data_IF_765225407819
#
_entry.id   IF_765225407819
#
_cell.length_a   1.000
_cell.length_b   1.000
_cell.length_c   1.000
_cell.angle_alpha   90.00
_cell.angle_beta   90.00
_cell.angle_gamma   90.00
#
_symmetry.space_group_name_H-M   'P 1'
#
loop_
_entity.id
_entity.type
_entity.pdbx_description
1 polymer ?
#
# COMPACT_ATOMS: atom_id res chain seq x y z
N UNK A 1 -37.24 -12.24 -2.03
CA UNK A 1 -35.95 -12.77 -2.39
C UNK A 1 -34.64 -11.97 -2.76
N UNK A 2 -33.45 -12.70 -2.36
CA UNK A 2 -32.37 -11.56 -2.82
C UNK A 2 -32.24 -11.54 -4.79
N UNK A 3 -31.69 -10.28 -4.83
CA UNK A 3 -31.54 -10.23 -6.21
C UNK A 3 -29.59 -10.41 -6.18
N UNK A 4 -29.33 -11.42 -7.00
CA UNK A 4 -27.82 -11.66 -7.04
C UNK A 4 -27.45 -12.05 -8.10
N UNK A 5 -26.11 -11.27 -8.06
CA UNK A 5 -25.69 -11.33 -9.62
C UNK A 5 -24.16 -11.87 -8.81
N UNK A 6 -23.72 -12.56 -10.28
CA UNK A 6 -22.51 -13.45 -9.95
C UNK A 6 -21.66 -13.04 -11.46
N UNK A 7 -20.46 -12.87 -11.34
CA UNK A 7 -19.46 -12.99 -12.35
C UNK A 7 -18.12 -14.17 -12.50
N UNK A 8 -17.88 -15.11 -12.87
CA UNK A 8 -16.88 -15.90 -13.28
C UNK A 8 -15.51 -15.71 -13.77
N UNK A 9 -14.62 -15.98 -13.24
CA UNK A 9 -13.08 -15.47 -13.95
C UNK A 9 -12.67 -17.32 -14.32
N UNK A 10 -12.32 -17.77 -15.42
CA UNK A 10 -12.16 -18.71 -15.66
C UNK A 10 -10.13 -19.03 -16.13
N UNK A 11 -9.73 -20.03 -15.46
CA UNK A 11 -8.21 -20.23 -15.40
C UNK A 11 -8.14 -20.93 -16.58
N UNK A 12 -6.99 -21.17 -17.28
CA UNK A 12 -6.77 -21.99 -18.04
C UNK A 12 -6.58 -23.50 -17.45
N UNK A 13 -5.89 -23.55 -16.40
CA UNK A 13 -6.32 -24.95 -15.75
C UNK A 13 -7.48 -25.34 -14.91
N UNK A 14 -9.10 -24.50 -15.37
CA UNK A 14 -10.25 -25.29 -14.93
C UNK A 14 -10.28 -24.72 -13.75
N UNK A 15 -9.61 -24.10 -13.07
CA UNK A 15 -9.79 -23.05 -11.88
C UNK A 15 -10.62 -21.61 -11.93
N UNK A 16 -11.71 -21.80 -11.26
CA UNK A 16 -12.65 -20.59 -11.11
C UNK A 16 -12.68 -19.97 -10.10
N UNK A 17 -12.55 -18.29 -10.19
CA UNK A 17 -13.18 -17.19 -9.32
C UNK A 17 -14.53 -16.61 -9.35
N UNK A 18 -15.02 -16.45 -8.57
CA UNK A 18 -16.61 -16.33 -8.34
C UNK A 18 -16.73 -15.16 -7.69
N UNK A 19 -16.82 -13.95 -8.20
CA UNK A 19 -17.55 -12.75 -7.57
C UNK A 19 -19.01 -12.79 -7.75
N UNK A 20 -19.41 -12.69 -5.93
CA UNK A 20 -20.99 -12.85 -6.20
C UNK A 20 -21.76 -10.92 -5.34
N UNK A 21 -22.06 -10.79 -5.39
CA UNK A 21 -23.01 -9.90 -4.57
C UNK A 21 -24.47 -9.94 -5.04
N UNK A 22 -25.38 -8.79 -4.02
CA UNK A 22 -26.68 -8.42 -3.52
C UNK A 22 -26.98 -9.40 -2.35
N UNK A 23 -26.36 -10.20 -1.97
CA UNK A 23 -26.77 -11.38 -1.04
C UNK A 23 -26.20 -10.95 0.55
N UNK A 24 -25.20 -10.76 0.60
CA UNK A 24 -23.84 -10.09 1.94
C UNK A 24 -24.01 -8.66 2.28
N UNK A 25 -24.11 -8.23 3.05
CA UNK A 25 -23.77 -6.88 3.58
C UNK A 25 -24.51 -5.88 2.90
N UNK A 26 -25.50 -5.94 2.32
CA UNK A 26 -26.76 -4.99 1.62
C UNK A 26 -26.49 -3.53 2.18
N UNK A 27 -25.97 -3.32 3.75
CA UNK A 27 -26.27 -2.12 4.22
C UNK A 27 -25.01 -1.28 4.08
N UNK A 28 -23.85 -1.98 3.57
CA UNK A 28 -22.60 -0.92 2.90
C UNK A 28 -22.59 -0.74 1.39
N UNK A 29 -22.12 0.54 1.31
CA UNK A 29 -22.22 1.12 0.21
C UNK A 29 -21.62 0.07 -1.19
N UNK A 30 -20.57 -0.66 -0.87
CA UNK A 30 -20.13 -2.08 -1.86
C UNK A 30 -19.85 -3.30 -1.49
N UNK A 31 -20.86 -4.20 -1.52
CA UNK A 31 -20.45 -5.87 -0.97
C UNK A 31 -20.01 -6.95 -2.23
N UNK A 32 -19.07 -7.58 -1.82
CA UNK A 32 -18.93 -8.64 -2.87
C UNK A 32 -17.85 -9.97 -2.11
N UNK A 33 -18.77 -11.25 -2.14
CA UNK A 33 -18.56 -12.36 -1.85
C UNK A 33 -17.54 -12.79 -3.37
N UNK A 34 -16.54 -13.10 -2.86
CA UNK A 34 -15.41 -13.89 -3.83
C UNK A 34 -15.12 -14.81 -3.29
N UNK A 35 -15.69 -16.11 -4.05
CA UNK A 35 -15.42 -17.60 -4.06
C UNK A 35 -14.15 -18.17 -4.90
N UNK A 36 -13.26 -19.42 -4.70
CA UNK A 36 -12.86 -20.05 -4.97
C UNK A 36 -12.13 -21.06 -4.59
N UNK A 37 -12.59 -22.53 -5.21
CA UNK A 37 -13.37 -23.66 -4.40
C UNK A 37 -13.45 -23.38 -3.17
N UNK A 38 -12.96 -24.09 -1.90
CA UNK A 38 -13.86 -23.65 -0.89
C UNK A 38 -13.27 -22.50 -0.10
N UNK A 39 -12.54 -21.53 -0.63
CA UNK A 39 -11.84 -20.25 0.00
C UNK A 39 -13.20 -19.12 -0.23
N UNK A 40 -13.73 -18.20 0.50
CA UNK A 40 -14.33 -17.54 0.31
C UNK A 40 -13.60 -16.25 1.59
N UNK A 41 -13.93 -14.74 0.48
CA UNK A 41 -14.01 -13.74 1.26
C UNK A 41 -15.15 -12.82 1.08
N UNK A 42 -15.47 -12.15 1.81
CA UNK A 42 -16.43 -11.42 1.78
C UNK A 42 -15.56 -9.77 2.21
N UNK A 43 -16.12 -9.02 1.40
CA UNK A 43 -15.61 -7.76 0.96
C UNK A 43 -16.56 -6.73 1.36
N UNK A 44 -16.43 -5.94 1.98
CA UNK A 44 -17.16 -4.63 2.33
C UNK A 44 -16.49 -3.18 1.85
N UNK A 45 -17.02 -2.29 1.16
CA UNK A 45 -16.78 -0.83 1.40
C UNK A 45 -17.76 0.07 1.82
N UNK A 46 -17.49 0.71 2.91
CA UNK A 46 -18.32 1.91 3.02
C UNK A 46 -17.60 2.90 3.22
N UNK A 47 -18.13 4.51 2.38
CA UNK A 47 -17.34 5.59 2.96
C UNK A 47 -18.46 6.67 3.70
N UNK A 48 -17.93 7.66 4.25
CA UNK A 48 -18.73 8.83 4.83
C UNK A 48 -19.74 9.46 3.79
N UNK A 49 -20.65 10.15 3.94
CA UNK A 49 -21.33 10.67 3.09
C UNK A 49 -20.78 12.67 2.73
N UNK A 50 -20.02 12.86 3.54
CA UNK A 50 -18.79 13.50 3.33
C UNK A 50 -17.76 14.06 3.87
N UNK A 51 -17.36 14.77 3.42
CA UNK A 51 -15.95 15.12 3.78
C UNK A 51 -16.10 15.65 5.19
N UNK A 52 -14.76 15.09 6.38
CA UNK A 52 -14.77 16.10 7.68
C UNK A 52 -14.14 17.14 7.06
N UNK A 53 -14.43 18.72 8.16
CA UNK A 53 -13.86 19.76 8.15
C UNK A 53 -12.40 19.67 8.34
N UNK A 54 -11.58 20.12 7.45
CA UNK A 54 -10.34 20.38 7.40
C UNK A 54 -9.20 19.06 7.04
N UNK A 55 -10.09 18.30 6.48
CA UNK A 55 -9.34 16.71 6.01
C UNK A 55 -8.79 16.99 4.72
N UNK A 56 -7.30 17.38 4.32
CA UNK A 56 -6.63 17.49 3.16
C UNK A 56 -5.90 15.99 2.64
N UNK A 57 -6.00 15.12 3.02
CA UNK A 57 -5.47 13.85 2.42
C UNK A 57 -6.59 12.85 2.30
N UNK A 58 -6.65 11.85 1.48
CA UNK A 58 -7.71 10.77 1.35
C UNK A 58 -7.63 9.74 2.64
N UNK A 59 -8.53 9.60 3.16
CA UNK A 59 -8.50 8.76 4.36
C UNK A 59 -9.26 7.95 4.06
N UNK A 60 -8.40 6.74 3.38
CA UNK A 60 -8.28 5.10 3.54
C UNK A 60 -7.70 4.51 4.30
N UNK A 61 -9.20 3.72 5.18
CA UNK A 61 -8.40 2.57 6.06
C UNK A 61 -8.97 1.04 4.90
N UNK A 62 -8.10 -0.01 5.10
CA UNK A 62 -7.82 -1.70 4.89
C UNK A 62 -7.45 -2.07 6.03
N UNK A 63 -8.32 -2.84 6.20
CA UNK A 63 -8.71 -4.17 6.95
C UNK A 63 -8.86 -5.24 6.35
N UNK A 64 -8.10 -6.69 6.30
CA UNK A 64 -8.51 -7.90 6.21
C UNK A 64 -7.86 -8.47 7.30
N UNK A 65 -8.75 -9.49 7.63
CA UNK A 65 -9.02 -10.36 8.84
C UNK A 65 -9.20 -11.70 8.42
N UNK A 66 -8.76 -12.84 9.31
CA UNK A 66 -9.20 -14.10 9.11
C UNK A 66 -10.12 -14.56 10.28
N UNK A 67 -10.76 -15.36 10.55
CA UNK A 67 -11.80 -15.78 11.25
C UNK A 67 -11.28 -16.96 11.54
N UNK A 68 -10.73 -17.40 12.04
CA UNK A 68 -10.43 -19.08 13.06
C UNK A 68 -11.60 -19.99 12.13
N UNK A 69 -13.14 -19.47 12.95
CA UNK A 69 -13.66 -20.26 12.27
C UNK A 69 -14.27 -20.46 10.96
N UNK A 70 -13.57 -19.75 10.53
CA UNK A 70 -13.42 -20.31 8.38
C UNK A 70 -12.14 -21.41 8.07
N UNK A 71 -11.54 -22.30 9.02
CA UNK A 71 -10.91 -23.66 9.06
C UNK A 71 -11.66 -24.54 10.34
N UNK A 72 -12.93 -23.83 10.74
CA UNK A 72 -13.01 -24.39 12.30
C UNK A 72 -12.69 -24.72 13.46
N UNK A 73 -11.68 -23.82 13.18
CA UNK A 73 -10.14 -23.72 14.29
C UNK A 73 -11.38 -22.51 15.48
N UNK A 74 -10.20 -22.62 16.53
CA UNK A 74 -10.55 -21.99 17.83
C UNK A 74 -9.58 -20.77 17.71
N UNK A 75 -9.63 -19.41 18.21
CA UNK A 75 -8.24 -19.06 18.52
C UNK A 75 -7.30 -19.39 19.63
N UNK A 76 -5.95 -19.41 19.36
CA UNK A 76 -4.78 -19.76 20.46
C UNK A 76 -5.43 -18.67 21.49
N UNK A 77 -4.86 -18.79 22.65
CA UNK A 77 -5.13 -18.09 23.85
C UNK A 77 -5.97 -18.37 24.88
N UNK A 78 -6.41 -17.56 26.19
CA UNK A 78 -7.37 -17.36 27.17
C UNK A 78 -8.84 -17.02 26.65
N UNK A 79 -8.61 -16.03 26.13
CA UNK A 79 -9.97 -15.23 25.72
C UNK A 79 -10.52 -15.95 24.60
N UNK A 80 -10.03 -16.85 23.84
CA UNK A 80 -10.94 -17.63 22.83
C UNK A 80 -11.37 -16.50 21.62
N UNK A 81 -10.97 -15.21 21.43
CA UNK A 81 -11.40 -14.50 20.47
C UNK A 81 -10.34 -13.89 20.01
N UNK A 82 -10.46 -13.62 18.49
CA UNK A 82 -9.35 -12.54 17.90
C UNK A 82 -9.49 -11.38 17.80
N UNK A 83 -8.33 -10.85 18.38
CA UNK A 83 -8.23 -9.57 18.61
C UNK A 83 -7.46 -8.50 17.90
N UNK A 84 -5.98 -8.11 18.22
CA UNK A 84 -5.38 -7.58 17.68
C UNK A 84 -5.31 -8.02 15.82
N UNK A 85 -5.09 -8.03 15.08
CA UNK A 85 -4.61 -8.21 13.40
C UNK A 85 -2.99 -8.89 13.84
N UNK A 86 -2.43 -10.28 13.36
CA UNK A 86 -1.52 -10.32 12.93
C UNK A 86 -0.60 -9.92 12.00
N UNK A 87 0.62 -9.75 12.33
CA UNK A 87 1.52 -9.05 11.25
C UNK A 87 1.62 -9.53 9.66
N UNK A 88 0.71 -10.88 9.22
CA UNK A 88 0.31 -11.80 8.09
C UNK A 88 -0.60 -10.66 7.53
N UNK A 89 -1.91 -10.10 8.59
CA UNK A 89 -3.40 -9.78 8.32
C UNK A 89 -3.16 -8.16 7.66
N UNK A 90 -1.49 -7.34 8.84
CA UNK A 90 -1.90 -6.22 8.20
C UNK A 90 -0.69 -5.95 7.11
N UNK A 91 0.24 -7.11 6.51
CA UNK A 91 0.99 -7.01 5.28
C UNK A 91 -0.08 -7.28 4.00
N UNK A 92 -0.96 -8.36 4.78
CA UNK A 92 -2.25 -8.24 3.47
C UNK A 92 -2.97 -6.97 3.15
N UNK A 93 -3.32 -6.69 4.30
CA UNK A 93 -4.12 -5.30 4.54
C UNK A 93 -3.21 -3.93 3.55
N UNK A 94 -1.95 -3.86 3.78
CA UNK A 94 -1.10 -3.26 3.16
C UNK A 94 -0.79 -3.00 1.66
N UNK A 95 -0.77 -4.33 1.16
CA UNK A 95 -0.58 -4.82 -0.45
C UNK A 95 -2.24 -3.97 -1.17
N UNK A 96 -3.35 -4.21 -0.49
CA UNK A 96 -4.60 -3.83 -0.74
C UNK A 96 -4.39 -2.69 -0.45
N UNK A 97 -3.84 -1.57 0.03
CA UNK A 97 -4.47 -0.69 0.28
C UNK A 97 -3.24 -0.11 -0.82
N UNK A 98 -2.07 -0.31 -0.44
CA UNK A 98 -1.19 0.33 -1.75
C UNK A 98 -1.69 0.17 -3.30
N UNK A 99 -2.26 -0.93 -3.45
CA UNK A 99 -3.16 -0.83 -4.59
C UNK A 99 -3.90 0.02 -5.25
N UNK A 100 -5.20 0.59 -4.14
CA UNK A 100 -6.22 0.69 -4.47
C UNK A 100 -6.18 2.51 -3.69
N UNK A 101 -5.18 3.08 -3.19
CA UNK A 101 -5.02 4.50 -2.47
C UNK A 101 -4.55 5.02 -3.95
N UNK A 102 -3.58 5.05 -4.96
CA UNK A 102 -3.29 6.16 -5.81
C UNK A 102 -4.97 6.37 -7.31
N UNK A 103 -5.76 5.39 -7.07
CA UNK A 103 -6.94 5.49 -7.73
C UNK A 103 -8.22 5.91 -7.18
N UNK A 104 -7.78 6.05 -5.71
CA UNK A 104 -8.94 7.39 -5.57
C UNK A 104 -8.36 9.08 -6.28
N UNK A 105 -9.55 10.07 -6.61
CA UNK A 105 -9.04 11.41 -6.94
C UNK A 105 -8.44 11.79 -6.16
N UNK A 106 -7.66 12.90 -6.23
CA UNK A 106 -6.64 13.61 -5.80
C UNK A 106 -7.90 14.58 -4.42
N UNK A 107 -8.86 14.98 -4.96
CA UNK A 107 -9.57 15.63 -3.92
C UNK A 107 -10.87 14.63 -3.75
N UNK A 108 -10.98 13.62 -3.52
CA UNK A 108 -11.66 13.07 -2.38
C UNK A 108 -11.21 12.69 -1.38
N UNK A 109 -12.31 13.24 -0.53
CA UNK A 109 -11.70 13.29 1.43
C UNK A 109 -12.78 12.38 2.04
N UNK A 110 -13.30 11.85 2.09
CA UNK A 110 -14.51 11.37 2.57
C UNK A 110 -13.76 9.98 2.96
N UNK A 111 -14.11 9.46 4.41
CA UNK A 111 -13.46 8.24 5.02
C UNK A 111 -13.90 7.32 4.35
N UNK A 112 -13.06 6.21 4.05
CA UNK A 112 -13.44 5.00 3.57
C UNK A 112 -13.01 3.76 4.04
N UNK A 113 -13.77 3.26 4.22
CA UNK A 113 -13.21 1.76 5.09
C UNK A 113 -13.58 0.23 3.98
N UNK A 114 -12.48 -0.28 3.63
CA UNK A 114 -12.30 -1.73 3.09
C UNK A 114 -12.32 -2.45 3.93
N UNK A 115 -12.98 -3.84 4.27
CA UNK A 115 -13.30 -4.57 5.39
C UNK A 115 -13.47 -6.06 4.17
N UNK A 116 -12.25 -6.73 4.54
CA UNK A 116 -12.22 -8.17 3.54
C UNK A 116 -12.21 -9.45 4.80
N UNK A 117 -13.19 -10.32 4.56
CA UNK A 117 -12.43 -11.02 6.13
C UNK A 117 -12.96 -12.13 5.30
N UNK A 118 -11.49 -13.37 5.67
CA UNK A 118 -11.71 -14.50 4.97
C UNK A 118 -12.99 -14.94 6.32
N UNK A 119 -13.62 -15.86 5.41
CA UNK A 119 -15.09 -16.58 6.01
C UNK A 119 -15.34 -17.98 5.78
N UNK A 120 -14.64 -18.53 4.97
CA UNK A 120 -14.34 -19.91 4.81
C UNK A 120 -13.02 -20.42 3.66
N UNK A 121 -12.00 -21.53 4.22
CA UNK A 121 -10.88 -21.49 3.41
C UNK A 121 -10.81 -22.67 3.41
N UNK A 122 -9.82 -23.17 2.27
CA UNK A 122 -9.54 -24.09 1.69
C UNK A 122 -8.46 -24.12 1.88
N UNK A 123 -7.67 -24.97 2.62
CA UNK A 123 -6.03 -24.82 2.95
C UNK A 123 -4.84 -25.17 2.11
N UNK A 124 -5.33 -25.28 0.55
CA UNK A 124 -4.46 -25.41 0.12
C UNK A 124 -4.55 -24.13 -1.14
N UNK A 125 -5.28 -23.12 -0.50
CA UNK A 125 -5.59 -21.55 -1.62
C UNK A 125 -4.99 -20.63 -0.67
N UNK A 126 -4.45 -20.00 -0.80
CA UNK A 126 -3.86 -18.69 -0.65
C UNK A 126 -4.83 -17.13 -0.75
N UNK A 127 -5.29 -16.98 0.53
CA UNK A 127 -6.37 -16.10 0.51
C UNK A 127 -6.12 -14.58 0.27
N UNK A 128 -4.79 -14.13 0.60
CA UNK A 128 -3.94 -12.64 0.19
C UNK A 128 -3.92 -12.22 -1.19
N UNK A 129 -3.87 -13.10 -2.24
CA UNK A 129 -3.97 -13.29 -3.77
C UNK A 129 -5.36 -12.60 -3.92
N UNK A 130 -6.35 -12.99 -3.18
CA UNK A 130 -7.75 -12.99 -4.02
C UNK A 130 -8.20 -11.54 -2.97
N UNK A 131 -7.73 -11.19 -2.09
CA UNK A 131 -7.86 -9.99 -1.04
C UNK A 131 -8.02 -8.87 -2.00
N UNK A 132 -7.10 -7.99 -2.68
CA UNK A 132 -7.06 -7.26 -3.80
C UNK A 132 -8.25 -7.34 -4.58
N UNK A 133 -8.47 -8.65 -5.25
CA UNK A 133 -9.26 -8.58 -6.55
C UNK A 133 -11.06 -8.35 -5.80
N UNK A 134 -11.16 -8.76 -4.17
CA UNK A 134 -12.43 -9.38 -3.84
C UNK A 134 -12.71 -7.61 -3.15
N UNK A 135 -11.78 -6.75 -2.63
CA UNK A 135 -11.72 -5.37 -2.73
C UNK A 135 -12.28 -4.31 -3.64
N UNK A 136 -11.31 -4.79 -4.55
CA UNK A 136 -11.73 -4.22 -6.02
C UNK A 136 -12.95 -4.19 -6.51
N UNK A 137 -13.34 -5.55 -6.50
CA UNK A 137 -14.91 -5.99 -6.58
C UNK A 137 -15.95 -5.23 -6.00
N UNK A 138 -15.59 -5.11 -4.98
CA UNK A 138 -16.63 -4.18 -3.71
C UNK A 138 -16.44 -2.84 -4.09
N UNK A 139 -15.41 -2.33 -4.75
CA UNK A 139 -15.42 -0.90 -5.23
C UNK A 139 -16.09 -0.78 -6.04
N UNK A 140 -16.11 -1.65 -7.45
CA UNK A 140 -16.75 -1.78 -8.21
C UNK A 140 -18.55 -2.13 -8.31
N UNK A 141 -19.03 -2.50 -7.58
CA UNK A 141 -20.26 -2.19 -7.78
C UNK A 141 -20.67 -1.34 -6.56
N UNK A 142 -20.15 -0.88 -5.92
CA UNK A 142 -20.72 0.51 -5.41
C UNK A 142 -20.78 1.72 -6.27
N UNK A 143 -21.15 3.35 -5.64
CA UNK A 143 -21.18 4.91 -6.34
C UNK A 143 -19.64 5.16 -5.97
N UNK A 144 -19.01 4.78 -5.32
CA UNK A 144 -17.70 5.37 -4.94
C UNK A 144 -17.00 5.81 -5.92
N UNK A 145 -16.46 7.12 -6.29
CA UNK A 145 -15.33 7.41 -7.10
C UNK A 145 -14.03 6.83 -7.04
N UNK A 146 -14.10 5.88 -7.71
CA UNK A 146 -12.63 5.33 -8.33
C UNK A 146 -12.17 4.90 -9.42
N UNK A 147 -10.88 5.15 -9.89
CA UNK A 147 -10.28 4.75 -11.22
C UNK A 147 -9.81 3.59 -11.27
N UNK A 148 -10.49 2.49 -10.71
CA UNK A 148 -10.36 0.95 -10.91
C UNK A 148 -11.04 0.57 -12.22
N UNK A 149 -11.48 -0.89 -12.28
CA UNK A 149 -10.76 -1.33 -11.01
C UNK A 149 -9.34 -2.39 -11.05
N UNK A 150 -8.56 -2.37 -10.16
CA UNK A 150 -7.43 -3.25 -10.04
C UNK A 150 -8.32 -4.43 -9.91
N UNK A 151 -6.82 -5.84 -10.00
CA UNK A 151 -6.76 -6.88 -9.48
C UNK A 151 -5.23 -7.27 -9.24
N UNK A 152 -4.96 -8.40 -8.08
CA UNK A 152 -4.13 -8.93 -7.91
C UNK A 152 -4.05 -10.09 -7.59
N UNK A 153 -2.56 -11.04 -8.33
CA UNK A 153 -2.28 -12.31 -8.64
C UNK A 153 -1.20 -12.37 -8.16
N UNK A 154 -0.82 -13.55 -7.56
CA UNK A 154 0.58 -14.17 -7.04
C UNK A 154 1.04 -14.52 -8.12
N UNK A 155 2.13 -14.50 -8.62
CA UNK A 155 3.18 -15.41 -9.81
C UNK A 155 4.29 -16.58 -8.79
N UNK A 156 3.80 -17.51 -9.00
CA UNK A 156 5.63 -18.44 -8.28
C UNK A 156 6.08 -19.21 -9.82
N UNK A 157 7.48 -19.17 -9.38
CA UNK A 157 7.91 -19.95 -10.59
C UNK A 157 8.62 -21.26 -9.94
N UNK A 158 7.63 -22.62 -10.32
CA UNK A 158 8.69 -24.39 -9.68
C UNK A 158 9.04 -25.10 -11.04
N UNK A 159 10.19 -25.22 -10.57
CA UNK A 159 10.57 -25.90 -12.14
C UNK A 159 10.55 -25.47 -13.18
N UNK A 160 10.74 -23.88 -13.71
CA UNK A 160 11.29 -22.98 -14.83
C UNK A 160 9.65 -22.77 -15.45
N UNK A 161 8.23 -22.64 -14.42
CA UNK A 161 7.47 -23.09 -14.95
C UNK A 161 6.76 -21.79 -13.98
N UNK A 162 5.88 -21.11 -14.76
CA UNK A 162 5.20 -19.84 -14.17
C UNK A 162 3.49 -20.43 -13.56
N UNK A 163 3.65 -20.05 -12.57
CA UNK A 163 1.92 -20.57 -11.83
C UNK A 163 1.29 -19.34 -11.32
N UNK A 164 0.10 -19.20 -11.89
CA UNK A 164 -0.84 -17.94 -11.26
C UNK A 164 -1.41 -18.64 -10.29
N UNK A 165 -1.48 -17.95 -8.93
CA UNK A 165 -1.87 -18.05 -7.40
C UNK A 165 -1.67 -19.21 -7.23
N UNK A 166 -0.42 -19.67 -6.94
CA UNK A 166 -0.09 -20.97 -6.84
C UNK A 166 -0.93 -21.82 -5.50
N UNK A 167 -0.73 -22.65 -4.94
CA UNK A 167 -1.33 -23.14 -3.66
C UNK A 167 -0.09 -22.97 -2.85
N UNK A 168 -0.04 -23.45 -1.53
CA UNK A 168 0.95 -23.03 -0.53
C UNK A 168 2.21 -24.46 -0.67
N UNK A 169 1.90 -25.08 -1.22
CA UNK A 169 2.78 -27.01 -1.62
C UNK A 169 3.54 -26.30 -2.88
N UNK A 170 2.87 -25.67 -4.07
CA UNK A 170 3.67 -24.71 -4.86
C UNK A 170 4.72 -23.86 -4.73
N UNK A 171 4.23 -23.05 -4.01
CA UNK A 171 5.01 -21.71 -3.58
C UNK A 171 6.24 -21.75 -2.95
N UNK A 172 5.85 -23.47 -1.97
CA UNK A 172 7.65 -23.50 -1.31
C UNK A 172 8.38 -24.08 -1.90
N UNK A 173 8.17 -24.63 -3.21
CA UNK A 173 8.95 -25.38 -3.95
C UNK A 173 9.36 -23.37 -5.31
N UNK A 174 9.06 -22.62 -5.07
CA UNK A 174 9.44 -21.84 -5.94
C UNK A 174 10.31 -21.17 -5.63
N UNK A 175 11.21 -20.76 -7.00
CA UNK A 175 12.51 -19.46 -6.98
C UNK A 175 11.84 -18.36 -7.30
N UNK A 176 10.88 -17.89 -7.41
CA UNK A 176 10.30 -16.34 -6.97
C UNK A 176 8.90 -16.78 -7.14
N UNK A 177 8.57 -15.81 -6.04
CA UNK A 177 7.48 -15.76 -5.76
C UNK A 177 7.01 -14.41 -5.57
N UNK A 178 6.13 -13.62 -6.29
CA UNK A 178 5.84 -12.31 -6.44
C UNK A 178 3.66 -11.98 -6.44
N UNK A 179 3.80 -10.97 -5.71
CA UNK A 179 2.28 -10.52 -5.95
C UNK A 179 2.52 -9.09 -6.91
N UNK A 180 1.67 -9.08 -7.63
CA UNK A 180 1.02 -8.05 -8.69
C UNK A 180 0.09 -7.01 -8.48
N UNK A 181 -0.41 -6.19 -8.17
CA UNK A 181 -1.51 -5.31 -8.76
C UNK A 181 -1.36 -4.38 -9.79
N UNK A 182 -2.27 -4.51 -10.85
CA UNK A 182 -2.43 -3.65 -11.44
C UNK A 182 -3.90 -3.53 -12.14
N UNK A 183 -4.36 -1.97 -12.32
CA UNK A 183 -5.32 -1.73 -13.62
C UNK A 183 -5.04 -2.49 -14.90
N UNK A 184 -6.38 -2.27 -15.53
CA UNK A 184 -5.76 -2.69 -17.24
C UNK A 184 -5.31 -2.61 -17.72
N UNK A 185 -4.77 -1.27 -17.62
CA UNK A 185 -3.32 -0.14 -18.61
C UNK A 185 -2.14 -0.27 -17.50
N UNK A 186 -1.90 -0.24 -16.33
CA UNK A 186 -0.80 -0.06 -15.40
C UNK A 186 -0.39 -0.91 -14.42
N UNK A 187 0.70 -1.77 -14.41
CA UNK A 187 0.97 -2.12 -12.98
C UNK A 187 1.35 -1.17 -12.04
N UNK A 188 0.81 -1.24 -10.56
CA UNK A 188 0.42 -0.05 -9.45
C UNK A 188 1.65 -0.38 -8.33
N UNK A 189 1.68 -1.92 -7.89
CA UNK A 189 2.14 -2.56 -7.06
C UNK A 189 2.94 -4.27 -7.25
N UNK A 190 4.39 -4.20 -7.00
CA UNK A 190 4.87 -5.24 -7.01
C UNK A 190 5.16 -5.24 -5.52
N UNK A 191 5.59 -7.21 -4.90
CA UNK A 191 5.81 -7.50 -3.94
C UNK A 191 6.70 -8.56 -3.53
N UNK A 192 7.68 -9.07 -3.24
CA UNK A 192 7.59 -10.87 -3.66
C UNK A 192 8.95 -11.11 -2.89
N UNK A 193 9.29 -12.23 -2.69
CA UNK A 193 10.93 -13.14 -2.81
C UNK A 193 11.22 -13.79 -3.79
N UNK A 194 12.11 -13.90 -4.04
CA UNK A 194 13.33 -14.46 -5.08
C UNK A 194 14.38 -14.99 -4.46
N UNK A 195 14.87 -16.14 -5.20
CA UNK A 195 15.79 -16.87 -5.10
C UNK A 195 16.83 -16.32 -6.48
N UNK A 196 17.73 -15.29 -5.98
CA UNK A 196 18.65 -14.76 -7.10
C UNK A 196 18.02 -14.91 -8.37
N UNK A 197 17.04 -14.39 -8.74
CA UNK A 197 16.56 -14.56 -10.17
C UNK A 197 16.78 -13.50 -11.24
N UNK A 198 17.10 -13.68 -12.55
CA UNK A 198 17.60 -12.59 -13.65
C UNK A 198 16.17 -11.32 -13.58
N UNK A 199 17.05 -10.55 -13.76
CA UNK A 199 15.30 -9.02 -14.31
C UNK A 199 14.60 -9.93 -15.52
N UNK A 200 15.07 -10.32 -16.23
CA UNK A 200 14.27 -11.26 -17.15
C UNK A 200 13.67 -11.63 -17.22
N UNK A 201 13.43 -12.94 -16.35
CA UNK A 201 12.63 -13.74 -15.62
C UNK A 201 11.76 -12.85 -14.69
N UNK A 202 12.26 -11.56 -14.38
CA UNK A 202 10.88 -11.06 -13.28
C UNK A 202 10.37 -10.34 -14.39
N UNK A 203 11.05 -9.59 -15.35
CA UNK A 203 10.08 -8.98 -16.22
C UNK A 203 8.97 -9.97 -16.94
N UNK A 204 9.13 -11.20 -17.26
CA UNK A 204 8.59 -12.21 -17.53
C UNK A 204 7.24 -12.81 -16.52
N UNK A 205 7.47 -12.40 -15.54
CA UNK A 205 6.86 -13.01 -14.17
C UNK A 205 5.86 -11.66 -13.97
N UNK A 206 5.83 -10.42 -14.32
CA UNK A 206 5.33 -9.45 -14.26
C UNK A 206 4.05 -9.17 -15.76
N UNK A 207 4.83 -9.54 -16.93
CA UNK A 207 3.77 -9.56 -18.06
C UNK A 207 2.95 -10.76 -17.48
N UNK A 208 3.08 -12.53 -17.30
CA UNK A 208 2.44 -12.92 -16.94
C UNK A 208 1.14 -12.66 -15.69
N UNK A 209 1.75 -11.95 -14.99
CA UNK A 209 0.32 -11.80 -13.69
C UNK A 209 0.23 -10.31 -14.69
N UNK A 210 0.23 -9.15 -15.70
CA UNK A 210 -0.79 -7.84 -15.53
C UNK A 210 -1.87 -8.38 -16.93
N UNK A 211 -1.19 -9.89 -17.65
CA UNK A 211 -2.04 -10.52 -18.33
C UNK A 211 -3.11 -10.91 -18.08
N UNK A 212 -3.09 -12.06 -16.85
CA UNK A 212 -4.26 -12.70 -16.17
C UNK A 212 -5.21 -11.67 -14.98
N UNK A 213 -4.51 -10.31 -14.36
CA UNK A 213 -4.89 -9.30 -13.98
C UNK A 213 -6.04 -8.14 -15.21
N UNK A 214 -5.72 -8.33 -16.31
CA UNK A 214 -7.03 -7.70 -17.37
C UNK A 214 -8.00 -8.59 -17.78
N UNK A 215 -8.43 -9.87 -17.50
CA UNK A 215 -9.49 -11.06 -17.10
C UNK A 215 -10.30 -10.36 -15.74
N UNK A 216 -9.64 -10.52 -14.60
CA UNK A 216 -10.03 -10.32 -13.54
C UNK A 216 -10.82 -8.67 -13.52
N UNK A 217 -10.02 -7.78 -14.16
CA UNK A 217 -10.99 -6.29 -14.44
C UNK A 217 -11.87 -6.29 -15.55
N UNK A 218 -12.21 -7.14 -16.63
CA UNK A 218 -13.13 -7.29 -17.44
C UNK A 218 -14.43 -7.60 -16.47
N UNK A 219 -13.75 -8.88 -15.61
CA UNK A 219 -15.18 -9.57 -14.41
C UNK A 219 -15.69 -8.33 -14.37
N UNK A 220 -15.05 -7.47 -13.30
CA UNK A 220 -15.35 -6.43 -12.59
C UNK A 220 -15.99 -5.41 -13.05
N UNK A 221 -15.52 -5.20 -14.31
CA UNK A 221 -16.49 -4.33 -15.67
C UNK A 221 -18.15 -4.35 -15.67
N UNK A 222 -17.84 -5.95 -16.10
CA UNK A 222 -19.19 -6.53 -16.84
C UNK A 222 -19.97 -6.47 -15.28
N UNK A 223 -19.29 -7.21 -14.21
CA UNK A 223 -20.37 -7.18 -13.12
C UNK A 223 -20.94 -6.20 -12.75
N UNK A 224 -20.11 -4.87 -12.77
CA UNK A 224 -20.14 -3.29 -12.20
C UNK A 224 -21.41 -2.73 -13.32
N UNK A 225 -21.84 -3.13 -14.39
CA UNK A 225 -22.54 -2.97 -15.26
C UNK A 225 -23.94 -3.84 -15.47
N UNK A 226 -23.77 -4.61 -14.96
CA UNK A 226 -24.58 -5.65 -14.19
C UNK A 226 -25.60 -5.62 -13.42
N UNK A 227 -25.09 -4.89 -12.43
CA UNK A 227 -25.59 -3.84 -11.05
C UNK A 227 -25.98 -2.65 -11.25
N UNK A 228 -25.90 -2.08 -12.40
CA UNK A 228 -26.09 -0.56 -13.17
C UNK A 228 -25.10 0.21 -11.98
N UNK A 229 -24.06 0.16 -11.38
CA UNK A 229 -23.21 1.01 -10.88
C UNK A 229 -22.15 1.73 -11.92
N UNK A 230 -22.58 1.84 -12.91
CA UNK A 230 -21.26 2.70 -13.74
C UNK A 230 -21.39 4.25 -13.32
N UNK A 231 -22.53 4.83 -13.54
CA UNK A 231 -22.49 5.82 -12.72
C UNK A 231 -22.17 6.33 -11.53
N UNK A 232 -20.90 6.99 -10.76
CA UNK A 232 -20.37 7.16 -9.90
C UNK A 232 -21.20 8.56 -9.44
N UNK A 233 -20.75 8.62 -7.81
CA UNK A 233 -22.17 9.89 -7.01
C UNK A 233 -20.29 10.40 -7.18
N UNK A 234 -21.49 11.80 -7.67
CA UNK A 234 -20.72 13.58 -7.59
C UNK A 234 -20.08 13.65 -6.10
N UNK A 235 -19.06 14.48 -5.91
CA UNK A 235 -18.91 15.58 -4.86
C UNK A 235 -18.15 16.35 -4.92
N UNK A 236 -18.03 17.64 -4.02
CA UNK A 236 -16.90 18.41 -3.38
C UNK A 236 -16.95 17.86 -2.22
N UNK A 237 -15.33 18.47 -2.20
CA UNK A 237 -15.21 18.18 -1.48
C UNK A 237 -13.86 19.16 -0.88
N UNK A 238 -13.40 19.67 -1.28
CA UNK A 238 -12.52 20.95 -1.57
C UNK A 238 -13.61 21.98 -2.70
N UNK A 239 -13.16 23.23 -1.55
CA UNK A 239 -13.45 24.74 -3.09
C UNK A 239 -11.82 25.21 -2.96
N UNK A 240 -11.72 25.22 -4.25
CA UNK A 240 -10.53 26.16 -4.90
C UNK A 240 -10.84 27.85 -5.25
N UNK A 241 -9.95 28.09 -5.28
CA UNK A 241 -9.66 29.79 -5.98
C UNK A 241 -7.99 29.76 -6.97
N UNK A 242 -8.49 29.67 -8.31
CA UNK A 242 -7.84 29.72 -9.22
C UNK A 242 -7.01 31.03 -9.70
N UNK A 243 -7.62 32.14 -9.09
CA UNK A 243 -6.95 33.38 -9.09
C UNK A 243 -5.68 33.54 -7.96
N UNK A 244 -6.07 32.72 -7.06
CA UNK A 244 -4.91 32.31 -5.41
C UNK A 244 -3.94 31.83 -6.01
N UNK A 245 -4.19 30.52 -6.46
CA UNK A 245 -3.52 29.46 -7.47
C UNK A 245 -2.37 29.73 -8.20
N UNK A 246 -2.99 30.67 -9.04
CA UNK A 246 -1.86 31.74 -10.08
C UNK A 246 -1.24 32.47 -9.50
N UNK A 247 -1.44 33.33 -8.52
CA UNK A 247 -0.83 34.19 -7.52
C UNK A 247 0.39 33.69 -6.74
N UNK A 248 -0.09 32.12 -6.40
CA UNK A 248 1.33 31.97 -5.72
C UNK A 248 2.32 31.06 -6.34
N UNK A 249 1.61 30.47 -7.50
CA UNK A 249 2.84 29.85 -8.60
C UNK A 249 3.57 30.96 -9.66
N UNK A 250 3.27 31.83 -9.62
CA UNK A 250 3.68 32.78 -10.28
C UNK A 250 4.84 34.03 -9.66
N UNK A 251 4.38 33.67 -8.05
CA UNK A 251 5.01 34.86 -6.88
C UNK A 251 6.32 33.07 -6.02
N UNK A 252 6.42 32.22 -6.53
CA UNK A 252 6.84 31.10 -5.63
C UNK A 252 7.67 29.94 -6.49
N UNK A 253 7.26 30.09 -7.70
CA UNK A 253 7.71 29.17 -8.65
C UNK A 253 9.60 29.11 -8.87
N UNK A 254 9.88 30.41 -9.13
CA UNK A 254 11.10 30.48 -9.35
C UNK A 254 11.64 30.66 -8.45
N UNK A 255 11.64 31.08 -6.91
CA UNK A 255 12.45 31.37 -5.79
C UNK A 255 12.56 29.48 -5.65
N UNK A 256 11.32 28.68 -5.08
CA UNK A 256 11.69 27.45 -5.25
C UNK A 256 12.55 26.91 -6.19
N UNK A 257 12.47 27.10 -7.25
CA UNK A 257 13.16 26.14 -8.00
C UNK A 257 14.49 26.38 -7.83
N UNK A 258 14.84 27.97 -7.46
CA UNK A 258 16.25 28.24 -6.83
C UNK A 258 16.86 27.14 -5.86
N UNK A 259 16.02 27.39 -4.82
CA UNK A 259 15.76 26.90 -3.63
C UNK A 259 15.96 25.51 -3.79
N UNK A 260 15.65 24.69 -4.56
CA UNK A 260 15.90 23.37 -5.18
C UNK A 260 17.31 23.09 -6.07
N UNK A 261 17.48 24.29 -6.53
CA UNK A 261 19.37 23.97 -7.10
C UNK A 261 20.39 23.94 -6.29
N UNK A 262 19.88 24.51 -5.08
CA UNK A 262 20.77 25.49 -3.59
C UNK A 262 21.92 24.16 -2.88
N UNK A 263 21.52 22.79 -3.59
CA UNK A 263 21.93 21.84 -2.77
C UNK A 263 22.14 21.83 -1.29
N UNK A 264 21.49 22.76 -0.78
CA UNK A 264 21.78 22.48 0.51
C UNK A 264 20.66 21.54 1.41
N UNK A 265 21.28 21.41 2.33
CA UNK A 265 21.14 20.08 3.21
C UNK A 265 19.48 20.15 3.70
N UNK A 266 19.46 18.91 4.33
CA UNK A 266 17.91 18.57 4.51
C UNK A 266 17.10 19.67 5.18
N UNK A 267 17.47 20.32 6.61
CA UNK A 267 17.10 21.22 7.40
C UNK A 267 17.28 22.47 6.74
N UNK A 268 18.44 22.69 6.69
CA UNK A 268 18.45 24.23 5.72
C UNK A 268 17.63 24.51 4.51
N UNK A 269 17.31 23.14 3.55
CA UNK A 269 16.09 23.29 2.46
C UNK A 269 14.98 23.47 3.02
N UNK A 270 14.37 22.48 3.99
CA UNK A 270 13.31 22.85 4.33
C UNK A 270 12.78 24.71 5.01
N UNK A 271 14.07 25.14 5.58
CA UNK A 271 14.01 26.20 6.55
C UNK A 271 13.72 26.53 5.04
N UNK A 272 14.28 27.42 4.33
CA UNK A 272 14.48 28.03 2.83
C UNK A 272 12.81 28.08 2.09
N UNK A 273 12.18 27.02 2.06
CA UNK A 273 10.73 26.60 1.46
C UNK A 273 10.18 27.43 1.97
N UNK A 274 9.81 26.62 3.11
CA UNK A 274 9.00 27.67 4.65
C UNK A 274 9.04 29.05 4.85
N UNK A 275 10.54 29.59 4.51
CA UNK A 275 10.37 30.77 4.60
C UNK A 275 9.91 31.88 2.78
N UNK A 276 9.88 30.61 1.77
CA UNK A 276 9.12 31.48 0.51
C UNK A 276 7.72 31.54 1.03
N UNK A 277 7.24 30.46 1.47
CA UNK A 277 5.95 30.30 1.86
C UNK A 277 5.23 31.20 2.78
N UNK A 278 6.20 31.43 3.88
CA UNK A 278 5.83 32.26 4.30
C UNK A 278 5.54 34.07 4.21
N UNK A 279 6.36 34.72 3.46
CA UNK A 279 6.97 36.07 2.44
C UNK A 279 5.42 35.82 1.70
N UNK A 280 5.43 34.98 0.97
CA UNK A 280 3.74 34.82 0.37
C UNK A 280 2.36 35.28 1.08
N UNK A 281 2.74 34.59 2.20
CA UNK A 281 1.46 34.54 3.11
C UNK A 281 1.30 35.91 3.71
N UNK A 282 2.58 36.11 4.21
CA UNK A 282 3.10 38.18 4.28
C UNK A 282 2.52 38.76 3.38
N UNK A 283 2.45 38.47 2.31
CA UNK A 283 2.35 39.67 0.89
C UNK A 283 0.56 39.31 0.87
N UNK A 284 -0.23 38.67 1.34
CA UNK A 284 -1.64 38.93 1.79
C UNK A 284 -2.14 40.05 2.50
N UNK A 285 -3.28 40.44 2.02
CA UNK A 285 -3.95 41.23 2.97
C UNK A 285 -4.17 40.98 4.61
N UNK A 286 -4.08 41.34 5.71
CA UNK A 286 -4.10 40.64 7.00
C UNK A 286 -5.40 40.19 7.06
N UNK A 287 -6.70 40.73 6.59
CA UNK A 287 -8.27 40.03 7.27
C UNK A 287 -8.35 38.47 6.31
N UNK A 288 -7.17 38.49 5.50
CA UNK A 288 -7.65 37.45 4.22
C UNK A 288 -6.48 35.90 4.86
N UNK A 289 -5.24 36.17 5.57
CA UNK A 289 -3.89 35.39 5.69
C UNK A 289 -4.94 34.29 6.55
N UNK A 290 -5.84 34.19 7.53
CA UNK A 290 -6.02 32.93 8.14
C UNK A 290 -7.07 32.00 7.57
N UNK A 291 -7.83 33.14 6.42
CA UNK A 291 -8.62 32.22 5.68
C UNK A 291 -7.90 31.70 4.93
N UNK A 292 -6.91 32.54 3.80
CA UNK A 292 -6.85 31.85 2.66
C UNK A 292 -5.30 30.40 3.04
N UNK A 293 -4.57 30.36 4.20
CA UNK A 293 -3.54 30.31 4.65
C UNK A 293 -3.90 28.57 3.96
N UNK A 294 -4.61 27.91 4.24
CA UNK A 294 -5.00 25.94 3.69
C UNK A 294 -5.15 25.75 2.46
N UNK A 295 -5.22 26.96 1.96
CA UNK A 295 -5.26 26.99 0.01
C UNK A 295 -3.79 27.45 -0.60
N UNK A 296 -3.29 28.49 0.23
CA UNK A 296 -2.01 28.74 -0.31
C UNK A 296 -1.06 27.57 0.45
N UNK A 297 -1.32 26.75 0.98
CA UNK A 297 -0.57 25.92 1.37
C UNK A 297 -0.60 24.58 0.46
N UNK A 298 -1.26 24.32 0.01
CA UNK A 298 -2.19 23.30 -0.58
C UNK A 298 -1.25 23.67 -2.41
N UNK A 299 -1.64 24.96 -2.96
CA UNK A 299 -1.29 25.43 -4.05
C UNK A 299 0.51 25.50 -4.17
N UNK A 300 0.99 25.87 -2.81
CA UNK A 300 2.48 25.94 -3.09
C UNK A 300 3.21 24.80 -2.20
N UNK A 301 2.50 23.52 -1.91
CA UNK A 301 2.93 22.19 -2.33
C UNK A 301 2.83 21.61 -3.65
N UNK A 302 2.08 22.03 -4.33
CA UNK A 302 2.03 21.85 -5.70
C UNK A 302 2.96 22.34 -6.73
N UNK A 303 3.24 23.68 -6.17
CA UNK A 303 4.07 24.59 -6.62
C UNK A 303 5.88 23.71 -6.59
N UNK A 304 5.95 23.38 -5.56
CA UNK A 304 7.30 22.63 -4.76
C UNK A 304 7.07 21.08 -5.74
N UNK A 305 6.16 20.33 -5.74
CA UNK A 305 6.02 19.43 -7.15
C UNK A 305 6.70 19.63 -8.36
N UNK A 306 6.26 20.36 -8.95
CA UNK A 306 6.13 20.95 -10.16
C UNK A 306 7.92 21.28 -10.32
N UNK A 307 8.08 22.74 -9.50
CA UNK A 307 9.92 22.72 -9.69
C UNK A 307 10.67 21.92 -9.56
N UNK A 308 10.41 21.04 -8.43
CA UNK A 308 11.42 19.89 -8.12
C UNK A 308 11.46 18.81 -9.33
N UNK A 309 10.59 18.74 -9.82
CA UNK A 309 10.00 17.32 -11.01
C UNK A 309 10.89 18.10 -12.09
N UNK A 310 10.33 19.70 -12.53
CA UNK A 310 11.24 19.97 -13.81
C UNK A 310 12.94 20.17 -13.88
N UNK A 311 12.76 20.45 -12.58
CA UNK A 311 14.61 20.77 -12.49
C UNK A 311 15.33 19.46 -12.40
N UNK A 312 14.96 17.97 -12.07
CA UNK A 312 15.36 16.56 -12.11
C UNK A 312 15.13 16.72 -14.00
N UNK A 313 13.98 16.91 -14.44
CA UNK A 313 13.94 16.17 -15.93
C UNK A 313 14.82 17.16 -17.40
N UNK A 314 14.87 18.59 -16.73
CA UNK A 314 15.55 19.72 -17.61
C UNK A 314 16.83 19.78 -17.16
N UNK A 315 17.22 19.26 -15.85
CA UNK A 315 18.94 19.68 -15.64
C UNK A 315 19.47 18.19 -15.08
N UNK A 316 18.60 17.18 -14.72
CA UNK A 316 19.06 16.15 -15.05
C UNK A 316 20.02 15.71 -13.34
N UNK A 317 19.86 16.84 -12.26
CA UNK A 317 20.44 17.42 -10.66
C UNK A 317 19.14 16.66 -10.12
N UNK A 318 19.29 16.08 -8.79
CA UNK A 318 18.65 15.67 -8.09
C UNK A 318 18.85 17.29 -6.40
N UNK A 319 17.92 16.99 -5.89
CA UNK A 319 18.09 17.99 -4.58
C UNK A 319 19.13 18.57 -3.99
N UNK A 320 20.22 17.35 -3.49
CA UNK A 320 21.42 17.15 -3.16
C UNK A 320 22.58 16.67 -4.06
N UNK A 321 22.10 17.35 -5.21
CA UNK A 321 23.13 17.92 -6.32
C UNK A 321 23.52 16.85 -6.75
N UNK A 322 22.98 15.30 -6.51
CA UNK A 322 23.44 14.12 -7.35
C UNK A 322 22.70 14.38 -8.95
N UNK A 323 23.47 13.53 -9.42
CA UNK A 323 23.16 12.49 -10.97
C UNK A 323 22.12 11.84 -10.46
N UNK A 324 21.03 11.60 -10.93
CA UNK A 324 20.11 10.47 -11.20
C UNK A 324 21.32 9.04 -11.17
N UNK A 325 22.14 8.52 -11.96
CA UNK A 325 22.69 7.42 -11.28
C UNK A 325 23.28 7.28 -10.55
N UNK A 326 23.62 8.56 -9.99
CA UNK A 326 24.64 8.39 -8.44
C UNK A 326 24.16 7.99 -6.81
N UNK A 327 24.66 7.02 -6.22
CA UNK A 327 23.90 7.05 -5.06
C UNK A 327 25.08 7.88 -3.56
N UNK A 328 24.43 8.26 -2.77
CA UNK A 328 25.06 8.56 -1.50
C UNK A 328 26.60 8.02 -1.08
N UNK A 329 27.24 8.78 -0.37
CA UNK A 329 28.08 8.18 0.44
C UNK A 329 27.52 7.28 1.65
N UNK A 330 28.61 6.32 1.15
CA UNK A 330 28.26 5.03 2.37
C UNK A 330 29.31 4.78 3.41
N UNK A 331 29.18 4.27 4.39
CA UNK A 331 29.90 3.79 5.50
C UNK A 331 29.11 2.73 6.33
N UNK A 332 30.12 2.10 6.32
CA UNK A 332 29.62 1.09 7.39
C UNK A 332 31.17 0.44 8.52
N UNK A 333 30.04 0.19 9.85
CA UNK A 333 31.00 -0.12 11.16
C UNK A 333 30.37 -1.35 11.43
N UNK A 334 31.38 -2.31 11.52
CA UNK A 334 31.20 -3.83 12.26
C UNK A 334 31.24 -3.90 13.86
N UNK A 335 31.04 -4.40 14.98
CA UNK A 335 30.99 -4.83 16.10
C UNK A 335 31.05 -3.63 17.03
N UNK A 336 30.03 -2.59 16.80
CA UNK A 336 29.71 -1.13 17.61
C UNK A 336 29.28 -1.56 18.77
N UNK A 337 28.24 -2.74 19.16
CA UNK A 337 27.82 -3.07 20.61
C UNK A 337 28.54 -4.25 21.28
N UNK A 338 29.32 -4.10 21.89
CA UNK A 338 30.43 -4.95 22.58
C UNK A 338 29.34 -6.07 23.29
N UNK A 339 28.57 -5.95 23.48
CA UNK A 339 27.37 -7.02 24.12
C UNK A 339 26.36 -7.94 23.33
N UNK A 340 26.07 -7.51 21.60
CA UNK A 340 25.13 -8.64 21.11
C UNK A 340 26.04 -9.39 20.64
N UNK A 341 25.72 -10.23 20.24
CA UNK A 341 26.57 -11.33 19.07
C UNK A 341 26.70 -10.85 18.00
N UNK A 342 26.38 -9.84 17.08
CA UNK A 342 26.52 -9.57 15.99
C UNK A 342 25.95 -8.13 15.93
N UNK A 343 26.99 -7.08 15.42
CA UNK A 343 26.33 -5.59 15.30
C UNK A 343 26.85 -5.27 14.04
N UNK A 344 26.22 -4.33 13.14
CA UNK A 344 26.78 -3.79 12.57
C UNK A 344 25.81 -1.95 12.88
N UNK A 345 26.68 -0.89 11.84
CA UNK A 345 25.87 0.16 11.53
C UNK A 345 25.97 0.91 10.87
N UNK A 346 25.07 0.87 9.76
CA UNK A 346 25.15 0.87 7.97
C UNK A 346 24.86 2.47 7.98
N UNK A 347 26.01 3.64 7.41
CA UNK A 347 25.30 4.93 6.93
C UNK A 347 25.07 4.81 5.42
N UNK A 348 23.95 5.64 4.86
CA UNK A 348 23.93 5.90 3.39
C UNK A 348 23.26 7.07 3.57
N UNK A 349 24.36 8.28 3.05
CA UNK A 349 23.60 9.92 3.55
C UNK A 349 23.25 10.22 4.54
N UNK A 350 22.14 10.52 4.82
CA UNK A 350 21.50 10.85 6.17
C UNK A 350 20.99 9.72 6.43
N UNK A 351 20.70 8.74 5.91
CA UNK A 351 20.01 7.40 6.03
C UNK A 351 21.31 6.10 7.38
N UNK A 352 20.18 6.11 8.74
CA UNK A 352 21.11 4.98 9.04
C UNK A 352 20.60 4.20 9.48
N UNK A 353 21.36 2.91 9.72
CA UNK A 353 20.46 1.49 10.25
C UNK A 353 21.55 1.33 11.41
N UNK A 354 21.53 1.13 12.91
CA UNK A 354 21.82 -0.16 13.42
C UNK A 354 21.06 -1.54 13.53
N UNK A 355 21.76 -2.16 13.03
CA UNK A 355 21.28 -3.78 13.05
C UNK A 355 22.26 -4.89 14.06
N UNK A 356 21.29 -5.11 14.64
CA UNK A 356 21.85 -6.79 15.75
C UNK A 356 21.48 -7.87 15.41
N UNK A 357 22.69 -9.02 15.73
CA UNK A 357 21.98 -10.10 15.13
C UNK A 357 22.13 -10.91 16.77
N UNK A 358 21.28 -11.96 17.24
CA UNK A 358 21.06 -12.65 18.27
C UNK A 358 20.61 -13.93 17.94
N UNK A 359 21.89 -15.01 18.48
CA UNK A 359 22.00 -16.05 17.84
C UNK A 359 20.99 -16.72 18.89
N UNK A 360 19.88 -17.75 18.97
CA UNK A 360 19.20 -18.95 20.08
C UNK A 360 19.16 -20.31 19.50
N UNK A 361 18.17 -21.04 20.41
CA UNK A 361 18.00 -22.16 20.72
C UNK A 361 16.61 -22.72 20.02
N UNK A 362 16.42 -23.62 19.62
CA UNK A 362 15.20 -24.25 19.73
C UNK A 362 14.18 -23.64 20.43
N UNK A 363 13.91 -23.55 21.22
CA UNK A 363 12.82 -22.87 22.18
C UNK A 363 13.58 -21.38 22.29
N UNK A 364 13.86 -20.45 21.17
CA UNK A 364 13.64 -18.92 20.67
C UNK A 364 12.88 -18.95 19.73
N UNK A 365 12.14 -20.26 18.77
CA UNK A 365 11.87 -19.99 17.68
C UNK A 365 10.40 -19.20 17.87
N UNK A 366 10.25 -18.58 16.69
CA UNK A 366 8.32 -17.94 16.74
C UNK A 366 7.68 -18.66 16.72
N UNK A 367 6.52 -19.18 17.42
CA UNK A 367 5.60 -19.76 17.02
C UNK A 367 4.74 -18.95 16.20
N UNK A 368 4.17 -19.62 15.36
CA UNK A 368 3.39 -19.17 14.13
C UNK A 368 1.94 -19.85 14.53
N UNK A 369 0.69 -19.30 14.80
CA UNK A 369 -0.65 -19.68 14.55
C UNK A 369 -1.36 -18.93 14.49
N UNK A 370 -1.25 -19.06 12.70
CA UNK A 370 -2.55 -17.72 12.26
C UNK A 370 -3.21 -19.20 11.55
N UNK A 371 -4.48 -19.01 10.67
CA UNK A 371 -5.36 -19.79 10.45
C UNK A 371 -5.46 -20.47 9.55
N UNK A 372 -4.17 -20.37 8.07
CA UNK A 372 -4.02 -21.46 7.47
C UNK A 372 -2.78 -21.77 7.87
N UNK A 373 -1.55 -20.84 8.51
CA UNK A 373 -0.53 -21.20 8.61
C UNK A 373 0.08 -21.76 9.81
N UNK A 374 0.89 -22.83 10.23
CA UNK A 374 0.95 -23.18 11.74
C UNK A 374 2.48 -23.47 11.26
N UNK A 375 3.24 -23.34 12.46
CA UNK A 375 3.98 -23.93 13.38
C UNK A 375 5.53 -23.05 13.80
N UNK A 376 6.55 -23.22 13.07
CA UNK A 376 7.90 -22.46 13.83
C UNK A 376 8.67 -21.32 12.93
N UNK A 377 8.89 -20.10 13.09
CA UNK A 377 9.82 -19.67 12.40
C UNK A 377 11.20 -19.39 13.05
N UNK A 378 12.37 -19.83 12.03
CA UNK A 378 13.71 -20.02 12.66
C UNK A 378 14.57 -18.24 12.73
N UNK A 379 13.79 -17.83 11.69
CA UNK A 379 14.15 -16.32 11.39
C UNK A 379 13.34 -15.57 11.69
N UNK A 380 13.71 -14.28 12.30
CA UNK A 380 12.81 -13.32 12.58
C UNK A 380 13.38 -12.25 12.28
N UNK A 381 13.04 -10.76 11.71
CA UNK A 381 13.55 -9.61 11.61
C UNK A 381 12.69 -8.63 11.85
N UNK A 382 13.24 -7.65 12.98
CA UNK A 382 12.28 -6.80 13.41
C UNK A 382 13.03 -5.46 13.07
N UNK A 383 11.63 -4.69 12.68
CA UNK A 383 12.26 -3.16 12.24
C UNK A 383 11.70 -1.71 13.08
N UNK A 384 12.29 -1.20 13.83
CA UNK A 384 11.80 -0.40 14.60
C UNK A 384 12.42 1.01 13.67
N UNK A 385 11.37 1.73 13.76
CA UNK A 385 11.42 3.21 12.84
C UNK A 385 11.55 4.06 14.55
N UNK A 386 11.97 4.63 15.68
CA UNK A 386 11.92 5.78 16.59
C UNK A 386 11.55 7.09 16.02
N UNK A 387 10.91 8.17 16.49
CA UNK A 387 10.75 9.27 16.38
C UNK A 387 11.80 10.55 16.07
N UNK A 388 12.57 9.91 16.79
CA UNK A 388 13.52 10.70 16.59
C UNK A 388 14.88 10.54 15.05
N UNK A 389 14.29 9.24 14.65
CA UNK A 389 15.21 9.16 13.08
C UNK A 389 15.10 10.52 12.20
N UNK A 390 13.54 10.34 12.43
CA UNK A 390 13.26 12.26 11.67
C UNK A 390 13.34 13.35 12.72
N UNK A 391 13.70 13.75 13.69
CA UNK A 391 13.74 14.33 14.48
C UNK A 391 12.70 15.02 14.92
N UNK A 392 11.48 13.96 14.92
CA UNK A 392 9.73 14.67 15.34
C UNK A 392 10.05 14.19 17.46
N UNK A 393 9.31 14.90 17.76
CA UNK A 393 8.93 15.05 18.97
C UNK A 393 7.61 14.32 19.87
N UNK A 394 7.76 13.18 18.99
CA UNK A 394 6.21 11.94 19.26
C UNK A 394 6.43 10.75 20.24
N UNK A 395 5.71 10.80 20.67
CA UNK A 395 5.34 9.40 22.07
C UNK A 395 5.46 8.36 21.06
N UNK A 396 6.17 7.14 21.53
CA UNK A 396 6.24 5.86 20.94
C UNK A 396 5.31 5.23 21.44
N UNK A 397 4.27 4.68 20.85
CA UNK A 397 3.00 3.87 21.04
C UNK A 397 2.55 2.41 20.44
N UNK A 398 3.68 1.97 20.32
CA UNK A 398 4.15 0.49 19.80
C UNK A 398 4.33 0.71 18.48
N UNK A 399 4.18 -0.71 17.67
CA UNK A 399 4.78 -0.76 16.15
C UNK A 399 3.50 -0.80 15.63
N UNK A 400 4.28 0.11 14.12
CA UNK A 400 3.18 0.71 13.32
C UNK A 400 3.14 -0.49 12.25
N UNK A 401 2.13 -0.46 11.47
CA UNK A 401 1.76 -1.17 10.65
C UNK A 401 2.76 -1.02 8.95
N UNK A 402 3.92 0.34 9.17
CA UNK A 402 4.65 0.45 8.42
C UNK A 402 5.63 0.01 8.57
N UNK A 403 6.33 -0.23 9.91
CA UNK A 403 7.41 -0.61 10.57
C UNK A 403 7.32 -2.16 10.24
N UNK A 404 6.24 -2.89 10.60
CA UNK A 404 5.84 -3.88 10.25
C UNK A 404 5.95 -5.33 8.96
N UNK A 405 5.51 -3.94 7.48
CA UNK A 405 5.45 -3.49 6.66
C UNK A 405 7.32 -3.55 5.86
N UNK A 406 7.96 -3.04 6.33
CA UNK A 406 9.37 -2.50 6.26
C UNK A 406 10.62 -3.88 6.76
N UNK A 407 9.76 -4.06 7.88
CA UNK A 407 10.86 -5.56 8.46
C UNK A 407 10.20 -6.59 7.80
N UNK A 408 9.34 -7.18 6.93
CA UNK A 408 9.00 -8.16 6.15
C UNK A 408 9.44 -7.78 4.55
N UNK A 409 9.48 -6.51 4.16
CA UNK A 409 11.03 -6.01 3.42
C UNK A 409 11.84 -6.36 3.32
N UNK A 410 12.82 -6.25 4.66
CA UNK A 410 14.20 -6.69 4.56
C UNK A 410 14.34 -8.28 4.71
N UNK A 411 13.27 -8.59 5.44
CA UNK A 411 13.48 -10.21 5.82
C UNK A 411 13.09 -11.06 4.40
N UNK A 412 12.18 -10.16 3.49
CA UNK A 412 12.37 -11.45 2.00
C UNK A 412 14.00 -11.20 0.96
N UNK A 413 14.43 -10.26 2.17
CA UNK A 413 15.89 -9.85 0.98
C UNK A 413 17.31 -10.97 1.57
N UNK A 414 17.10 -11.42 2.43
CA UNK A 414 17.85 -12.13 3.57
C UNK A 414 17.77 -13.69 2.66
#
# INVERSE_FOLDING_TARGET
>A
MFNIVQKAIEFGDGRTIVLETGKLARQADGAVLLKQGKTMLLATVVTAKEAKENVDFMPLSVEYKEKFASTGRFPGGFMKRESKPSDYEILVSRLVDRALRPLFPEDYHAETFVTISLISADRSIMPDALAGLAASAALAVSNIPFNGPISEVRVARTDGKFIINPSFEECAKADLDIMVAATIDNIMMVEGEMNEVSEADMLEALKIAHDEIKKHCKAQLELMEMVGKTKKMEYCHEVNDEDLRKAVNEYCYDKVYKVAKSQSGKHERMDAFEAIKNEFIESLPEEERESKKALVSKYYHAVEKEAMRNMILDEGIRLDGRKTDEIRPISCELDILPAAHGSALFTRGETQSLTTVTLGTKLDEKVVDEVLVQGTEKFTLHYNFPPFSTGDAKASRGISRREIGHGNLALRAT
#
